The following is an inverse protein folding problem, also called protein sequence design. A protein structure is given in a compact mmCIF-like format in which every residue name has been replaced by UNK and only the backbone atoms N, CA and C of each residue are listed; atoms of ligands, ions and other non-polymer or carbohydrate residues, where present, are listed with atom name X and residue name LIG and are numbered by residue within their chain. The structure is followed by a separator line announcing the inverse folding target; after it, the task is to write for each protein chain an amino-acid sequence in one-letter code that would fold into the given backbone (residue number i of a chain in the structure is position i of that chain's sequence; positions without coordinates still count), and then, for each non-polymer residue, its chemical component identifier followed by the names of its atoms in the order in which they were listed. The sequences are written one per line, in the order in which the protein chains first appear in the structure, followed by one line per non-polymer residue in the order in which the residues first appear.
data_IF_167113469370
#
_entry.id   IF_167113469370
#
_cell.length_a   1.000
_cell.length_b   1.000
_cell.length_c   1.000
_cell.angle_alpha   90.00
_cell.angle_beta   90.00
_cell.angle_gamma   90.00
#
_symmetry.space_group_name_H-M   'P 1'
#
loop_
_entity.id
_entity.type
_entity.pdbx_description
1 polymer ?
#
# COMPACT_ATOMS: atom_id res chain seq x y z
N UNK A 1 24.24 26.16 -29.30
CA UNK A 1 22.82 26.65 -28.89
C UNK A 1 21.90 25.34 -28.18
N UNK A 2 21.84 24.14 -28.66
CA UNK A 2 21.28 23.05 -27.93
C UNK A 2 21.49 22.62 -26.30
N UNK A 3 22.24 23.19 -25.77
CA UNK A 3 22.93 22.85 -24.87
C UNK A 3 22.74 23.77 -23.50
N UNK A 4 22.48 25.22 -23.96
CA UNK A 4 22.37 25.74 -22.87
C UNK A 4 20.39 25.74 -22.88
N UNK A 5 19.78 25.41 -23.70
CA UNK A 5 18.29 25.56 -23.37
C UNK A 5 17.65 24.18 -22.68
N UNK A 6 18.33 23.11 -22.63
CA UNK A 6 18.51 21.51 -21.69
C UNK A 6 18.80 22.59 -20.16
N UNK A 7 19.72 23.17 -19.87
CA UNK A 7 20.21 23.70 -18.61
C UNK A 7 18.79 24.26 -18.46
N UNK A 8 18.19 25.59 -18.87
CA UNK A 8 17.18 26.10 -18.36
C UNK A 8 16.20 25.38 -17.74
N UNK A 9 16.14 24.43 -18.72
CA UNK A 9 14.34 23.37 -18.40
C UNK A 9 14.65 22.74 -17.20
N UNK A 10 16.40 22.03 -16.93
CA UNK A 10 16.82 21.19 -15.62
C UNK A 10 16.59 22.41 -14.08
N UNK A 11 17.26 23.46 -14.58
CA UNK A 11 16.82 24.76 -13.57
C UNK A 11 15.34 24.82 -13.33
N UNK A 12 14.62 25.35 -14.15
CA UNK A 12 13.11 25.51 -13.99
C UNK A 12 12.71 24.16 -13.09
N UNK A 13 12.94 23.21 -13.21
CA UNK A 13 12.26 21.97 -12.93
C UNK A 13 12.97 21.98 -11.72
N UNK A 14 13.77 22.17 -11.42
CA UNK A 14 14.52 22.15 -9.50
C UNK A 14 14.06 23.66 -9.29
N UNK A 15 14.00 24.05 -9.94
CA UNK A 15 13.18 25.76 -9.27
C UNK A 15 11.50 25.30 -8.69
N UNK A 16 10.85 24.40 -9.55
CA UNK A 16 9.76 24.05 -9.45
C UNK A 16 9.26 23.23 -8.35
N UNK A 17 10.29 22.26 -8.56
CA UNK A 17 10.28 21.13 -7.41
C UNK A 17 10.50 22.21 -6.11
N UNK A 18 11.44 22.93 -5.90
CA UNK A 18 12.20 23.75 -4.58
C UNK A 18 10.70 24.68 -4.08
N UNK A 19 9.74 25.01 -5.05
CA UNK A 19 8.80 26.21 -4.97
C UNK A 19 7.32 24.81 -4.18
N UNK A 20 7.58 23.72 -4.84
CA UNK A 20 5.82 22.89 -4.88
C UNK A 20 6.39 21.92 -3.99
N UNK A 21 7.29 21.54 -3.82
CA UNK A 21 7.70 20.48 -3.21
C UNK A 21 8.53 20.85 -1.25
N UNK A 22 9.45 21.87 -1.55
CA UNK A 22 9.59 22.27 -0.57
C UNK A 22 10.32 21.23 0.96
N UNK A 23 11.09 19.82 0.13
CA UNK A 23 11.32 19.08 0.78
C UNK A 23 12.74 19.47 1.52
N UNK A 24 12.65 20.57 1.87
CA UNK A 24 13.98 20.72 2.54
C UNK A 24 14.06 21.08 3.91
N UNK A 25 12.77 21.11 4.19
CA UNK A 25 12.33 21.62 5.84
C UNK A 25 12.39 20.23 6.52
N UNK A 26 12.26 19.57 6.77
CA UNK A 26 12.35 18.01 7.93
C UNK A 26 11.03 18.28 8.48
N UNK A 27 10.82 19.45 9.08
CA UNK A 27 9.15 19.73 9.53
C UNK A 27 8.50 19.78 8.76
N UNK A 28 8.15 20.09 7.17
CA UNK A 28 7.23 19.99 6.34
C UNK A 28 7.23 18.50 5.87
N UNK A 29 8.27 18.33 5.59
CA UNK A 29 7.79 16.72 5.00
C UNK A 29 7.48 15.81 6.10
N UNK A 30 7.75 15.86 7.10
CA UNK A 30 7.15 14.86 8.34
C UNK A 30 5.70 15.48 8.13
N UNK A 31 5.03 16.78 8.04
CA UNK A 31 3.88 17.23 8.17
C UNK A 31 3.24 16.65 7.14
N UNK A 32 3.46 16.87 5.82
CA UNK A 32 3.11 16.33 4.32
C UNK A 32 3.00 14.81 4.38
N UNK A 33 3.83 14.01 4.73
CA UNK A 33 4.01 12.58 4.78
C UNK A 33 2.79 12.67 6.20
N UNK A 34 2.51 12.74 7.18
CA UNK A 34 1.63 12.46 8.02
C UNK A 34 0.06 12.83 7.51
N UNK A 35 0.06 13.75 6.71
CA UNK A 35 -0.91 14.09 5.65
C UNK A 35 -2.04 13.24 4.99
N UNK A 36 -0.03 12.73 4.36
CA UNK A 36 -0.32 11.70 3.06
C UNK A 36 -1.15 10.47 3.81
N UNK A 37 -0.63 9.81 4.63
CA UNK A 37 -0.45 8.49 5.56
C UNK A 37 -2.68 9.01 6.07
N UNK A 38 -2.69 10.03 6.31
CA UNK A 38 -3.95 10.15 7.03
C UNK A 38 -4.88 10.16 5.29
N UNK A 39 -5.02 11.21 4.67
CA UNK A 39 -5.51 10.58 3.54
C UNK A 39 -5.96 9.31 3.26
N UNK A 40 -5.06 8.07 2.92
CA UNK A 40 -4.86 6.94 2.69
C UNK A 40 -5.52 6.13 3.77
N UNK A 41 -5.58 6.29 5.02
CA UNK A 41 -6.58 5.86 6.18
C UNK A 41 -7.64 6.46 6.08
N UNK A 42 -8.14 7.72 6.05
CA UNK A 42 -9.65 7.95 5.73
C UNK A 42 -10.15 7.54 3.95
N UNK A 43 -9.76 7.17 3.24
CA UNK A 43 -10.16 6.65 2.44
C UNK A 43 -11.26 5.87 2.31
N UNK A 44 -12.23 5.75 2.07
CA UNK A 44 -13.36 4.27 2.08
C UNK A 44 -13.66 4.34 0.19
N UNK A 45 -13.77 3.33 -0.36
CA UNK A 45 -15.28 2.79 -1.30
C UNK A 45 -16.54 3.61 -0.94
N UNK A 46 -17.21 4.93 -1.86
CA UNK A 46 -18.50 5.05 -2.21
C UNK A 46 -19.27 3.60 -2.76
N UNK A 47 -20.22 4.20 -2.57
CA UNK A 47 -21.21 3.18 -3.02
C UNK A 47 -21.17 3.45 -4.55
N UNK A 48 -21.30 4.38 -4.94
CA UNK A 48 -21.32 5.26 -6.75
C UNK A 48 -19.76 4.96 -7.05
N UNK A 49 -18.69 4.78 -6.32
CA UNK A 49 -17.23 4.52 -6.88
C UNK A 49 -16.94 2.92 -7.50
N UNK A 50 -16.67 2.52 -8.98
CA UNK A 50 -16.45 1.51 -9.27
C UNK A 50 -15.36 1.01 -8.78
N UNK A 51 -15.06 -0.35 -8.98
CA UNK A 51 -14.00 -1.32 -8.50
C UNK A 51 -12.33 -0.31 -8.99
N UNK A 52 -12.96 -0.03 -10.36
CA UNK A 52 -11.55 0.06 -11.24
C UNK A 52 -10.92 1.65 -10.43
N UNK A 53 -11.59 2.23 -10.28
CA UNK A 53 -11.71 3.78 -10.05
C UNK A 53 -10.98 3.97 -8.65
N UNK A 54 -11.95 3.09 -7.71
CA UNK A 54 -11.34 2.85 -6.08
C UNK A 54 -9.98 2.45 -5.96
N UNK A 55 -9.29 1.38 -6.87
CA UNK A 55 -7.92 0.74 -7.10
C UNK A 55 -7.25 1.68 -7.64
N UNK A 56 -7.82 2.52 -8.52
CA UNK A 56 -6.55 3.76 -9.17
C UNK A 56 -6.75 4.84 -8.11
N UNK A 57 -7.56 5.25 -7.66
CA UNK A 57 -7.53 6.46 -6.42
C UNK A 57 -6.64 6.04 -5.29
N UNK A 58 -6.83 4.66 -5.18
CA UNK A 58 -6.01 3.84 -3.84
C UNK A 58 -4.52 3.99 -3.59
N UNK A 59 -4.22 3.56 -5.47
CA UNK A 59 -2.98 3.25 -5.87
C UNK A 59 -2.30 5.15 -6.00
N UNK A 60 -3.09 5.74 -6.49
CA UNK A 60 -2.70 7.25 -6.29
C UNK A 60 -2.26 7.40 -4.63
N UNK A 61 -3.07 7.54 -3.97
CA UNK A 61 -2.76 8.04 -2.76
C UNK A 61 -1.75 7.20 -1.87
N UNK A 62 -1.94 5.89 -1.95
CA UNK A 62 0.05 5.20 -2.13
C UNK A 62 1.27 5.82 -2.34
N UNK A 63 1.30 6.07 -3.54
CA UNK A 63 2.07 6.83 -4.05
C UNK A 63 2.76 7.79 -3.74
N UNK A 64 1.45 9.10 -3.44
CA UNK A 64 1.72 10.01 -2.79
C UNK A 64 2.73 10.02 -1.30
N UNK A 65 2.31 9.06 -0.46
CA UNK A 65 2.97 8.50 0.47
C UNK A 65 4.47 8.18 0.64
N UNK A 66 4.69 7.10 -0.47
CA UNK A 66 6.10 6.56 -0.49
C UNK A 66 6.96 7.83 -1.74
N UNK A 67 6.30 8.93 -2.43
CA UNK A 67 6.69 10.12 -2.69
C UNK A 67 7.89 10.83 -1.35
N UNK A 68 7.11 10.62 -0.21
CA UNK A 68 7.24 11.30 1.07
C UNK A 68 8.43 9.93 1.35
N UNK A 69 8.41 9.53 1.23
CA UNK A 69 9.38 8.10 2.09
C UNK A 69 8.93 7.43 2.71
N UNK A 70 7.56 7.29 2.94
CA UNK A 70 6.61 6.57 3.83
C UNK A 70 6.83 5.04 3.34
N UNK A 71 6.25 3.94 3.73
CA UNK A 71 6.43 2.65 3.79
C UNK A 71 5.41 2.08 4.61
N UNK A 72 4.23 1.11 4.05
CA UNK A 72 3.29 0.37 4.80
C UNK A 72 4.20 -1.12 4.48
N UNK A 73 3.49 -1.61 5.78
CA UNK A 73 3.57 -3.51 5.97
C UNK A 73 5.25 -3.90 5.88
N UNK A 74 6.12 -2.69 6.38
CA UNK A 74 7.57 -2.95 6.86
C UNK A 74 7.83 -2.79 8.39
N UNK A 75 6.67 -3.68 9.14
CA UNK A 75 6.92 -3.26 10.61
C UNK A 75 7.86 -4.67 11.07
N UNK A 76 8.57 -4.56 11.94
CA UNK A 76 9.69 -5.40 11.59
C UNK A 76 8.93 -7.21 12.30
N UNK A 77 7.91 -7.15 13.18
CA UNK A 77 7.36 -8.45 13.31
C UNK A 77 6.73 -8.84 12.17
N UNK A 78 6.32 -8.16 11.25
CA UNK A 78 5.64 -8.58 10.25
C UNK A 78 6.62 -9.40 9.00
N UNK A 79 7.85 -8.44 8.86
CA UNK A 79 9.00 -9.09 8.19
C UNK A 79 9.33 -10.51 9.02
N UNK A 80 9.56 -10.42 10.27
CA UNK A 80 9.86 -11.90 11.19
C UNK A 80 9.10 -12.66 10.83
N UNK A 81 7.98 -12.20 10.92
CA UNK A 81 6.70 -13.46 10.23
C UNK A 81 6.98 -13.92 9.38
N UNK A 82 7.17 -13.31 8.07
CA UNK A 82 7.60 -13.40 6.83
C UNK A 82 8.36 -14.41 6.42
N UNK A 83 9.85 -14.07 6.81
CA UNK A 83 11.01 -14.68 7.02
C UNK A 83 10.87 -15.88 7.56
N UNK A 84 10.43 -16.28 8.52
CA UNK A 84 9.96 -17.93 8.93
C UNK A 84 8.65 -18.59 8.40
N UNK A 85 7.40 -17.94 7.87
CA UNK A 85 6.94 -18.80 6.59
C UNK A 85 7.77 -19.21 5.41
N UNK A 86 9.06 -18.18 5.06
CA UNK A 86 9.88 -18.83 4.21
C UNK A 86 10.93 -19.79 4.20
N UNK A 87 10.54 -20.45 5.56
CA UNK A 87 11.30 -21.89 6.20
C UNK A 87 12.61 -20.98 6.86
N UNK A 88 12.79 -19.69 7.46
CA UNK A 88 13.79 -19.11 8.47
C UNK A 88 13.30 -19.95 9.56
N UNK A 89 14.54 -20.02 10.62
CA UNK A 89 13.91 -20.50 11.92
C UNK A 89 14.11 -19.36 12.28
N UNK A 90 13.19 -19.19 13.48
CA UNK A 90 12.78 -17.77 14.70
C UNK A 90 13.98 -17.42 15.23
N UNK A 91 15.29 -18.65 15.73
CA UNK A 91 16.15 -17.76 16.38
C UNK A 91 17.40 -17.30 15.13
N UNK A 92 17.03 -17.40 13.73
CA UNK A 92 18.22 -16.89 12.75
C UNK A 92 17.51 -15.85 12.35
N UNK A 93 16.55 -15.26 12.75
CA UNK A 93 15.86 -13.89 12.10
C UNK A 93 16.52 -12.93 11.81
N UNK A 94 17.31 -12.74 13.48
CA UNK A 94 17.83 -11.33 13.61
C UNK A 94 19.48 -11.15 12.89
N UNK A 95 19.52 -12.55 12.50
CA UNK A 95 20.93 -12.54 11.59
C UNK A 95 20.76 -12.60 9.94
N UNK A 96 19.64 -12.90 9.44
CA UNK A 96 18.77 -12.41 8.19
C UNK A 96 19.75 -12.04 6.70
N UNK A 97 19.90 -12.64 5.83
CA UNK A 97 20.55 -12.18 4.59
C UNK A 97 19.88 -10.46 4.44
N UNK A 98 20.75 -9.79 3.93
CA UNK A 98 19.97 -7.94 3.71
C UNK A 98 19.04 -8.57 2.27
N UNK A 99 19.59 -9.67 1.83
CA UNK A 99 18.25 -10.04 0.23
C UNK A 99 17.11 -10.65 0.48
N UNK A 100 17.37 -11.32 1.77
CA UNK A 100 15.62 -12.28 2.53
C UNK A 100 15.18 -10.88 3.09
N UNK A 101 15.76 -10.16 3.45
CA UNK A 101 14.88 -8.87 4.81
C UNK A 101 14.27 -8.63 3.18
N UNK A 102 14.75 -7.61 2.31
CA UNK A 102 14.22 -7.17 0.83
C UNK A 102 12.76 -7.87 0.39
N UNK A 103 13.12 -8.94 0.19
CA UNK A 103 12.18 -9.76 -0.44
C UNK A 103 10.88 -9.78 0.34
N UNK A 104 11.35 -10.41 1.95
CA UNK A 104 10.39 -10.59 2.93
C UNK A 104 9.47 -9.20 3.04
N UNK A 105 10.08 -7.34 3.23
CA UNK A 105 9.65 -6.64 3.04
C UNK A 105 8.60 -6.15 1.83
N UNK A 106 9.05 -6.57 0.85
CA UNK A 106 8.61 -6.86 -0.83
C UNK A 106 6.73 -7.42 -0.55
N UNK A 107 7.24 -8.64 0.30
CA UNK A 107 5.90 -9.39 0.21
C UNK A 107 4.95 -9.06 1.11
N UNK A 108 5.45 -8.56 2.45
CA UNK A 108 4.86 -7.97 3.67
C UNK A 108 4.26 -6.54 3.23
N UNK A 109 4.57 -5.64 2.22
CA UNK A 109 4.07 -4.74 1.51
C UNK A 109 3.01 -4.46 0.86
N UNK A 110 3.00 -5.46 -0.08
CA UNK A 110 2.02 -6.43 -1.14
C UNK A 110 0.71 -6.92 -0.21
N UNK A 111 0.94 -7.56 0.41
CA UNK A 111 -0.15 -8.05 1.63
C UNK A 111 -0.69 -7.31 2.58
N UNK A 112 0.02 -5.82 2.75
CA UNK A 112 -0.35 -5.04 3.91
C UNK A 112 -1.21 -3.68 2.83
N UNK A 113 -0.77 -3.73 1.32
CA UNK A 113 -1.68 -2.84 0.93
C UNK A 113 -2.83 -3.42 0.20
N UNK A 114 -3.09 -4.65 -0.04
CA UNK A 114 -3.74 -5.72 -0.26
C UNK A 114 -4.97 -5.65 0.50
N UNK A 115 -4.65 -5.95 2.39
CA UNK A 115 -5.50 -6.16 3.15
C UNK A 115 -6.43 -4.71 3.48
N UNK A 116 -5.59 -3.67 3.34
CA UNK A 116 -5.99 -2.11 3.47
C UNK A 116 -7.24 -1.77 2.24
N UNK A 117 -6.63 -2.27 1.28
CA UNK A 117 -7.51 -2.06 0.10
C UNK A 117 -9.10 -2.86 0.73
N UNK A 118 -8.90 -4.16 0.78
CA UNK A 118 -10.13 -4.90 1.34
C UNK A 118 -11.03 -4.09 2.12
N UNK A 119 -10.83 -4.08 3.45
CA UNK A 119 -10.65 -3.38 4.51
C UNK A 119 -11.95 -2.25 4.50
N UNK A 120 -11.16 -1.32 3.14
CA UNK A 120 -11.48 -0.40 2.88
C UNK A 120 -12.41 -0.24 1.66
N UNK A 121 -12.87 -1.13 1.20
CA UNK A 121 -14.35 -1.52 0.08
C UNK A 121 -15.61 -1.06 0.61
N UNK A 122 -16.32 -0.94 -0.52
CA UNK A 122 -17.77 -0.29 0.39
C UNK A 122 -18.38 -1.76 1.38
N UNK A 123 -18.96 -0.93 2.48
CA UNK A 123 -19.29 -1.93 3.46
C UNK A 123 -20.89 -2.58 2.89
N UNK A 124 -21.34 -1.94 2.11
CA UNK A 124 -22.74 -2.68 1.37
C UNK A 124 -22.91 -3.37 0.84
N UNK A 125 -21.57 -3.35 -0.41
CA UNK A 125 -21.21 -4.69 -0.88
C UNK A 125 -20.94 -6.07 -0.46
N UNK A 126 -19.48 -5.40 -0.08
CA UNK A 126 -19.00 -6.28 0.40
C UNK A 126 -19.06 -6.87 2.05
N UNK A 127 -19.67 -6.49 2.60
CA UNK A 127 -19.61 -6.78 4.41
C UNK A 127 -19.79 -8.35 4.25
N UNK A 128 -20.34 -8.92 3.41
CA UNK A 128 -20.46 -10.72 3.62
C UNK A 128 -19.30 -11.43 3.05
N UNK A 129 -19.01 -11.10 2.24
CA UNK A 129 -16.94 -11.19 1.71
C UNK A 129 -16.00 -11.13 2.93
N UNK A 130 -16.11 -10.08 3.47
CA UNK A 130 -15.14 -9.47 4.50
C UNK A 130 -15.44 -10.91 6.03
N UNK A 131 -16.61 -10.67 5.80
CA UNK A 131 -16.96 -11.71 7.12
C UNK A 131 -16.48 -13.40 6.88
N UNK A 132 -17.03 -13.99 5.48
CA UNK A 132 -16.33 -15.14 5.17
C UNK A 132 -14.99 -15.06 5.64
N UNK A 133 -14.12 -14.23 4.75
CA UNK A 133 -12.39 -14.38 4.29
C UNK A 133 -12.24 -14.26 6.29
N UNK A 134 -12.82 -13.88 6.55
CA UNK A 134 -12.38 -13.92 8.71
C UNK A 134 -12.44 -14.77 9.17
N UNK A 135 -13.74 -15.48 8.94
CA UNK A 135 -14.72 -16.87 9.11
C UNK A 135 -13.35 -17.67 8.92
N UNK A 136 -13.28 -17.88 7.81
CA UNK A 136 -11.69 -18.46 6.97
C UNK A 136 -10.59 -18.40 7.71
N UNK A 137 -10.12 -17.76 7.56
CA UNK A 137 -9.17 -16.92 8.29
C UNK A 137 -9.08 -17.74 10.07
N UNK A 138 -10.11 -18.01 10.77
CA UNK A 138 -10.27 -18.28 11.94
C UNK A 138 -10.25 -19.74 11.53
N UNK A 139 -10.21 -20.20 10.59
CA UNK A 139 -10.55 -21.71 10.35
C UNK A 139 -9.17 -22.61 10.20
N UNK A 140 -8.18 -21.38 10.19
CA UNK A 140 -6.73 -21.59 9.35
C UNK A 140 -6.45 -21.50 7.99
N UNK A 141 -7.45 -21.53 7.78
CA UNK A 141 -7.49 -21.25 6.15
C UNK A 141 -7.77 -19.87 5.46
N UNK A 142 -6.13 -19.55 5.02
CA UNK A 142 -6.40 -17.86 4.66
C UNK A 142 -6.49 -17.93 2.92
N UNK A 143 -7.75 -17.19 2.97
CA UNK A 143 -8.11 -16.88 1.86
C UNK A 143 -8.09 -15.56 1.43
N UNK A 144 -6.97 -15.09 1.93
CA UNK A 144 -7.26 -13.20 2.23
C UNK A 144 -6.32 -12.88 0.60
N UNK A 145 -6.13 -11.88 -0.34
CA UNK A 145 -5.44 -11.57 -1.11
C UNK A 145 -4.27 -11.47 -0.71
N UNK A 146 -3.26 -11.52 -1.64
CA UNK A 146 -1.80 -11.44 -1.24
C UNK A 146 -1.34 -9.98 -2.28
N UNK A 147 -2.09 -9.68 -2.74
CA UNK A 147 -1.42 -7.65 -4.11
C UNK A 147 -3.21 -7.32 -4.31
N UNK A 148 -2.82 -6.02 -4.38
CA UNK A 148 -4.02 -4.79 -4.95
C UNK A 148 -4.94 -5.82 -6.39
N UNK A 149 -4.18 -6.54 -7.17
CA UNK A 149 -4.55 -7.42 -8.41
C UNK A 149 -5.44 -8.58 -7.70
N UNK A 150 -4.97 -9.13 -6.84
CA UNK A 150 -6.30 -10.18 -6.52
C UNK A 150 -7.40 -9.67 -5.87
N UNK A 151 -6.84 -8.92 -4.81
CA UNK A 151 -8.27 -7.88 -4.26
C UNK A 151 -9.08 -6.98 -5.16
N UNK A 152 -8.75 -6.96 -6.48
CA UNK A 152 -9.61 -5.91 -7.14
C UNK A 152 -10.53 -6.89 -7.83
N UNK A 153 -9.72 -8.07 -8.57
CA UNK A 153 -10.42 -9.66 -9.26
C UNK A 153 -11.24 -10.08 -7.79
N UNK A 154 -11.10 -10.37 -7.00
CA UNK A 154 -12.09 -10.93 -5.88
C UNK A 154 -13.07 -9.58 -5.55
N UNK A 155 -13.09 -8.26 -5.33
CA UNK A 155 -14.05 -7.36 -5.56
C UNK A 155 -15.00 -7.59 -6.52
N UNK A 156 -14.15 -7.83 -7.62
CA UNK A 156 -15.41 -7.53 -9.24
C UNK A 156 -15.62 -9.23 -9.25
N UNK A 157 -15.20 -10.02 -8.63
CA UNK A 157 -16.17 -11.95 -9.28
C UNK A 157 -17.54 -11.83 -7.87
N UNK A 158 -16.78 -10.84 -7.45
CA UNK A 158 -17.61 -10.96 -5.79
C UNK A 158 -19.73 -11.53 -6.19
N UNK A 159 -20.28 -11.95 -6.32
CA UNK A 159 -21.60 -12.08 -6.24
C UNK A 159 -22.03 -12.12 -5.01
N UNK A 160 -23.07 -10.79 -4.65
CA UNK A 160 -23.57 -11.23 -3.08
C UNK A 160 -24.61 -12.10 -3.45
N UNK A 161 -24.70 -12.94 -1.86
CA UNK A 161 -25.75 -13.64 -1.98
C UNK A 161 -26.83 -13.03 -1.88
N UNK A 162 -27.99 -13.47 -2.65
CA UNK A 162 -29.69 -12.97 -3.09
C UNK A 162 -30.22 -13.05 -0.91
N UNK A 163 -30.66 -11.67 -1.35
CA UNK A 163 -31.50 -11.80 -0.08
C UNK A 163 -32.96 -12.01 0.33
#
# INVERSE_FOLDING_TARGET
MQAETDQDVVQLLLVIRGYCCRFDDHQQSTYALEQAKHRVSTYYQSHDVTNTEYVAYFKDLVGVVEMYGGVYGQEPGLVAAELVAQGMKPEDVNTADCTAIIKAEEVCHKCYLSCMLLHRADNSRYFQLKVDLSKDMTKGTSNYPKTIVETMHLLTDYIPPLR
#
